data_IF_924461947359
#
_entry.id   IF_924461947359
#
_cell.length_a   1.000
_cell.length_b   1.000
_cell.length_c   1.000
_cell.angle_alpha   90.00
_cell.angle_beta   90.00
_cell.angle_gamma   90.00
#
_symmetry.space_group_name_H-M   'P 1'
#
loop_
_entity.id
_entity.type
_entity.pdbx_description
1 polymer ?
#
# COMPACT_ATOMS: atom_id res chain seq x y z
N UNK A 1 -11.58 7.96 7.55
CA UNK A 1 -10.45 8.00 6.32
C UNK A 1 -10.76 9.47 5.69
N UNK A 2 -9.53 9.88 5.77
CA UNK A 2 -9.57 11.28 4.80
C UNK A 2 -8.82 11.38 3.51
N UNK A 3 -9.83 11.56 2.39
CA UNK A 3 -9.05 11.88 1.56
C UNK A 3 -9.23 13.30 1.00
N UNK A 4 -8.45 13.87 0.02
CA UNK A 4 -7.43 14.86 -0.51
C UNK A 4 -8.63 14.70 -2.01
N UNK A 5 -9.57 15.72 -2.31
CA UNK A 5 -9.94 15.89 -3.86
C UNK A 5 -9.34 17.13 -4.24
N UNK A 6 -9.12 17.24 -5.57
CA UNK A 6 -8.51 18.52 -6.05
C UNK A 6 -7.16 18.37 -6.87
N UNK A 7 -7.07 18.95 -7.40
CA UNK A 7 -5.88 19.63 -8.10
C UNK A 7 -4.97 20.23 -8.07
N UNK A 8 -3.61 19.95 -7.72
CA UNK A 8 -2.59 20.89 -7.34
C UNK A 8 -1.97 21.42 -8.04
N UNK A 9 -1.88 22.88 -8.24
CA UNK A 9 -1.05 23.89 -9.37
C UNK A 9 0.58 23.93 -8.17
N UNK A 10 1.51 24.09 -9.22
CA UNK A 10 2.47 24.22 -8.27
C UNK A 10 3.60 25.31 -9.37
N UNK A 11 3.98 26.68 -8.64
CA UNK A 11 5.01 27.54 -9.36
C UNK A 11 6.09 27.65 -8.48
N UNK A 12 6.77 28.03 -9.84
CA UNK A 12 7.72 28.35 -9.22
C UNK A 12 7.98 29.57 -8.13
N UNK A 13 8.76 29.64 -6.66
CA UNK A 13 9.07 30.24 -5.77
C UNK A 13 10.17 31.37 -6.23
N UNK A 14 9.78 33.28 -6.39
CA UNK A 14 10.90 33.80 -6.18
C UNK A 14 11.97 33.43 -4.96
N UNK A 15 12.82 33.49 -5.01
CA UNK A 15 14.18 33.48 -4.07
C UNK A 15 15.64 33.23 -4.19
N UNK A 16 16.01 33.18 -3.41
CA UNK A 16 17.76 33.14 -3.03
C UNK A 16 17.93 32.18 -4.15
N UNK A 17 19.13 31.56 -4.81
CA UNK A 17 19.80 30.69 -4.92
C UNK A 17 19.96 29.44 -3.93
N UNK A 18 19.99 29.81 -2.79
CA UNK A 18 20.15 28.99 -1.68
C UNK A 18 18.89 27.97 -1.61
N UNK A 19 17.63 28.76 -1.38
CA UNK A 19 16.84 28.41 -1.17
C UNK A 19 16.31 27.53 -2.34
N UNK A 20 16.28 28.27 -3.68
CA UNK A 20 16.28 27.30 -4.90
C UNK A 20 16.34 25.82 -4.45
N UNK A 21 17.82 25.69 -4.27
CA UNK A 21 19.00 24.58 -4.05
C UNK A 21 18.21 24.23 -2.94
N UNK A 22 17.89 24.36 -1.68
CA UNK A 22 16.83 23.74 -0.73
C UNK A 22 15.68 23.43 -1.28
N UNK A 23 14.88 23.70 -1.58
CA UNK A 23 13.89 23.29 -2.39
C UNK A 23 14.18 22.01 -3.53
N UNK A 24 14.74 22.27 -4.34
CA UNK A 24 15.19 21.10 -5.22
C UNK A 24 15.53 19.98 -4.48
N UNK A 25 16.91 19.94 -3.39
CA UNK A 25 16.88 18.76 -3.00
C UNK A 25 15.94 18.24 -1.99
N UNK A 26 14.82 18.98 -1.71
CA UNK A 26 13.53 18.64 -0.61
C UNK A 26 12.38 17.48 -1.66
N UNK A 27 12.62 18.72 -3.30
CA UNK A 27 11.63 17.93 -4.16
C UNK A 27 12.28 16.69 -4.96
N UNK A 28 13.31 16.43 -4.77
CA UNK A 28 13.93 15.11 -4.92
C UNK A 28 13.98 14.24 -3.93
N UNK A 29 14.09 14.44 -2.55
CA UNK A 29 13.50 13.56 -1.29
C UNK A 29 12.10 12.88 -1.35
N UNK A 30 11.39 14.08 -2.07
CA UNK A 30 9.86 13.54 -2.22
C UNK A 30 10.12 12.87 -3.11
N UNK A 31 10.57 12.46 -4.71
CA UNK A 31 9.97 12.16 -5.37
C UNK A 31 10.76 10.69 -5.16
N UNK A 32 12.17 11.02 -4.61
CA UNK A 32 13.07 9.39 -4.93
C UNK A 32 11.89 8.12 -3.89
N UNK A 33 11.94 7.10 -4.29
CA UNK A 33 10.91 5.96 -3.59
C UNK A 33 9.19 6.61 -3.21
N UNK A 34 8.18 7.34 -4.05
CA UNK A 34 7.40 8.11 -3.72
C UNK A 34 6.38 7.02 -5.61
N UNK A 35 5.27 6.65 -4.87
CA UNK A 35 4.53 6.46 -6.19
C UNK A 35 4.25 6.84 -7.58
N UNK A 36 5.13 8.01 -7.88
CA UNK A 36 4.65 8.67 -9.10
C UNK A 36 6.63 8.24 -9.74
N UNK A 37 7.66 7.78 -8.82
CA UNK A 37 8.71 7.73 -9.18
C UNK A 37 8.13 6.02 -9.46
N UNK A 38 7.70 5.40 -8.86
CA UNK A 38 7.30 3.85 -9.05
C UNK A 38 6.72 3.89 -10.27
N UNK A 39 5.04 4.54 -10.83
CA UNK A 39 4.88 4.44 -11.68
C UNK A 39 5.43 4.84 -12.98
N UNK A 40 6.07 6.02 -12.88
CA UNK A 40 7.06 6.20 -14.02
C UNK A 40 8.22 4.68 -14.49
N UNK A 41 9.20 4.60 -13.35
CA UNK A 41 10.10 3.26 -13.35
C UNK A 41 9.51 1.99 -13.93
N UNK A 42 7.79 1.95 -13.99
CA UNK A 42 7.26 1.22 -14.42
C UNK A 42 6.97 0.87 -15.54
N UNK A 43 6.76 1.94 -15.92
CA UNK A 43 6.18 2.25 -17.92
C UNK A 43 7.38 2.39 -18.71
N UNK A 44 8.70 2.66 -17.71
CA UNK A 44 10.06 2.63 -18.57
C UNK A 44 10.81 1.02 -18.53
N UNK A 45 10.09 -0.17 -17.36
CA UNK A 45 10.81 -1.21 -17.40
C UNK A 45 12.03 -1.04 -16.62
N UNK A 46 12.20 0.25 -15.94
CA UNK A 46 13.61 0.02 -15.30
C UNK A 46 13.10 0.27 -13.31
N UNK A 47 12.21 0.12 -13.12
CA UNK A 47 11.27 -0.03 -11.80
C UNK A 47 12.62 -1.44 -10.61
N UNK A 48 13.09 -2.14 -11.70
CA UNK A 48 13.83 -2.64 -10.67
C UNK A 48 15.43 -2.44 -10.53
N UNK A 49 15.94 -2.17 -11.78
CA UNK A 49 17.27 -0.55 -11.44
C UNK A 49 16.94 0.06 -10.85
N UNK A 50 15.96 0.86 -10.68
CA UNK A 50 15.46 2.27 -9.77
C UNK A 50 15.47 1.54 -8.06
N UNK A 51 15.24 0.22 -7.92
CA UNK A 51 15.63 -0.30 -6.44
C UNK A 51 13.62 -0.68 -6.01
N UNK A 52 12.93 -0.92 -6.91
CA UNK A 52 11.56 -1.37 -7.25
C UNK A 52 11.33 -2.61 -7.03
N UNK A 53 11.38 -3.36 -5.85
CA UNK A 53 10.58 -4.74 -5.99
C UNK A 53 8.82 -4.32 -5.76
N UNK A 54 8.27 -5.44 -6.33
CA UNK A 54 6.95 -5.47 -6.62
C UNK A 54 6.04 -6.90 -6.50
N UNK A 55 5.31 -7.48 -5.15
CA UNK A 55 4.72 -8.75 -4.79
C UNK A 55 3.27 -8.52 -4.70
N UNK A 56 3.14 -9.80 -4.56
CA UNK A 56 1.30 -10.05 -4.52
C UNK A 56 0.97 -10.17 -3.16
N UNK A 57 0.32 -9.68 -2.65
CA UNK A 57 -0.56 -9.72 -1.31
C UNK A 57 -1.91 -9.73 -1.03
N UNK A 58 -1.85 -11.77 -0.72
CA UNK A 58 -3.20 -11.92 -0.62
C UNK A 58 -3.75 -12.19 0.71
N UNK A 59 -5.43 -11.53 0.84
CA UNK A 59 -6.14 -11.66 1.88
C UNK A 59 -6.93 -13.33 1.71
N UNK A 60 -6.70 -14.37 3.20
CA UNK A 60 -7.19 -15.10 3.03
C UNK A 60 -7.91 -15.32 4.41
N UNK A 61 -9.14 -16.37 4.49
CA UNK A 61 -9.86 -16.89 5.79
C UNK A 61 -8.34 -17.25 6.58
N UNK A 62 -8.58 -16.32 7.93
CA UNK A 62 -7.75 -16.94 9.18
C UNK A 62 -7.77 -18.25 9.09
N UNK A 63 -6.79 -19.18 9.32
CA UNK A 63 -6.69 -20.58 9.66
C UNK A 63 -7.00 -21.36 10.99
N UNK A 64 -6.29 -19.89 12.13
CA UNK A 64 -6.55 -20.26 13.60
C UNK A 64 -7.83 -19.97 13.93
N UNK A 65 -8.63 -18.97 13.25
CA UNK A 65 -10.16 -18.38 13.61
C UNK A 65 -11.21 -19.34 13.25
N UNK A 66 -12.06 -20.10 14.30
CA UNK A 66 -13.04 -20.83 13.83
C UNK A 66 -14.48 -20.58 13.20
N UNK A 67 -15.28 -20.69 12.74
CA UNK A 67 -15.94 -20.10 12.12
C UNK A 67 -16.77 -19.64 12.84
N UNK A 68 -17.75 -17.98 12.50
CA UNK A 68 -18.41 -17.49 13.10
C UNK A 68 -19.98 -18.11 13.62
N UNK A 69 -20.64 -18.61 13.34
CA UNK A 69 -21.54 -19.96 13.52
C UNK A 69 -21.02 -20.12 15.34
N UNK A 70 -19.95 -21.46 15.02
CA UNK A 70 -19.24 -21.77 16.18
C UNK A 70 -19.23 -20.83 17.21
N UNK A 71 -18.51 -19.47 16.94
CA UNK A 71 -18.25 -18.81 17.76
C UNK A 71 -19.21 -18.56 18.42
N UNK A 72 -19.72 -17.84 17.84
CA UNK A 72 -21.65 -16.97 18.31
C UNK A 72 -22.11 -18.18 18.96
N UNK A 73 -22.14 -19.33 18.91
CA UNK A 73 -23.16 -20.11 19.37
C UNK A 73 -22.80 -20.88 20.65
N UNK A 74 -20.85 -20.88 20.62
CA UNK A 74 -20.51 -21.41 22.13
C UNK A 74 -20.38 -19.99 22.75
N UNK A 75 -20.60 -18.89 22.70
CA UNK A 75 -20.40 -17.77 23.34
C UNK A 75 -21.99 -17.57 23.75
N UNK A 76 -22.78 -17.74 22.85
CA UNK A 76 -24.29 -17.84 23.75
C UNK A 76 -24.36 -18.81 24.54
N UNK A 77 -23.80 -19.94 24.64
CA UNK A 77 -24.18 -21.25 25.24
C UNK A 77 -23.87 -21.01 26.54
N UNK A 78 -22.39 -20.75 26.55
CA UNK A 78 -20.97 -20.44 27.55
C UNK A 78 -21.88 -19.24 28.69
N UNK A 79 -22.43 -17.71 28.12
CA UNK A 79 -23.04 -16.84 28.64
C UNK A 79 -24.20 -17.31 29.49
N UNK A 80 -25.37 -18.08 28.87
CA UNK A 80 -26.52 -18.58 29.84
C UNK A 80 -26.09 -19.10 30.66
N UNK A 81 -25.09 -20.43 30.85
CA UNK A 81 -24.53 -20.73 31.82
C UNK A 81 -24.03 -20.02 32.49
N UNK A 82 -22.84 -18.96 32.34
CA UNK A 82 -22.01 -18.48 33.65
C UNK A 82 -23.20 -17.15 34.94
N UNK A 83 -24.74 -17.67 34.92
CA UNK A 83 -24.89 -16.94 36.18
C UNK A 83 -24.65 -17.59 37.13
N UNK A 84 -23.72 -17.57 37.81
CA UNK A 84 -23.10 -18.04 39.27
C UNK A 84 -21.71 -18.59 39.83
N UNK A 85 -21.02 -18.74 38.44
CA UNK A 85 -19.78 -19.66 38.47
C UNK A 85 -18.28 -19.04 37.97
N UNK A 86 -17.30 -18.90 38.69
CA UNK A 86 -16.13 -18.27 38.11
C UNK A 86 -14.89 -19.17 37.23
N UNK A 87 -15.65 -20.43 36.97
CA UNK A 87 -14.79 -21.61 36.56
C UNK A 87 -15.18 -21.72 34.90
N UNK A 88 -15.99 -20.70 34.67
CA UNK A 88 -16.41 -20.66 33.45
C UNK A 88 -16.28 -18.63 32.32
N UNK A 89 -15.50 -17.99 33.21
CA UNK A 89 -15.09 -16.89 32.52
C UNK A 89 -13.99 -17.26 31.60
N UNK A 90 -13.11 -18.53 31.63
CA UNK A 90 -11.92 -19.35 30.81
C UNK A 90 -12.35 -19.15 29.23
N UNK A 91 -13.68 -20.00 29.32
CA UNK A 91 -14.69 -20.00 28.27
C UNK A 91 -14.91 -19.35 27.58
N UNK A 92 -15.62 -18.37 27.91
CA UNK A 92 -15.95 -17.20 27.73
C UNK A 92 -15.10 -16.32 26.56
N UNK A 93 -13.83 -16.20 27.40
CA UNK A 93 -12.83 -15.94 27.33
C UNK A 93 -11.45 -16.43 26.00
N UNK A 94 -11.63 -17.56 25.69
CA UNK A 94 -10.97 -18.71 25.00
C UNK A 94 -12.27 -18.10 23.48
N UNK A 95 -13.19 -18.04 23.63
CA UNK A 95 -14.25 -17.88 22.51
C UNK A 95 -14.40 -16.63 22.39
N UNK A 96 -14.03 -15.59 22.96
CA UNK A 96 -13.82 -14.25 22.84
C UNK A 96 -13.02 -13.58 22.29
N UNK A 97 -11.95 -14.28 22.54
CA UNK A 97 -10.44 -13.97 21.63
C UNK A 97 -10.48 -15.08 20.64
N UNK A 98 -11.11 -15.78 20.04
CA UNK A 98 -11.27 -16.34 18.77
C UNK A 98 -12.55 -15.42 18.36
N UNK A 99 -12.93 -14.61 18.56
CA UNK A 99 -14.28 -13.56 17.82
C UNK A 99 -13.41 -12.51 17.56
N UNK A 100 -12.16 -12.34 18.34
CA UNK A 100 -11.34 -10.98 17.89
C UNK A 100 -10.06 -11.20 17.21
N UNK A 101 -9.71 -12.57 17.17
CA UNK A 101 -8.69 -12.83 15.87
C UNK A 101 -9.39 -11.98 14.77
N UNK A 102 -8.65 -11.30 13.55
CA UNK A 102 -8.89 -10.89 11.98
C UNK A 102 -9.48 -12.05 11.50
N UNK A 103 -10.85 -12.19 11.33
CA UNK A 103 -11.44 -12.76 9.98
C UNK A 103 -10.55 -13.13 8.76
N UNK A 104 -9.30 -12.12 8.12
CA UNK A 104 -8.99 -12.43 7.04
C UNK A 104 -7.38 -11.99 7.64
N UNK A 105 -6.29 -12.89 7.01
CA UNK A 105 -4.95 -12.62 6.92
C UNK A 105 -4.09 -12.12 6.07
N UNK A 106 -3.37 -11.76 5.97
CA UNK A 106 -2.55 -11.39 4.19
C UNK A 106 -1.66 -12.70 4.46
N UNK A 107 -1.24 -13.02 2.81
CA UNK A 107 -0.31 -14.19 3.06
C UNK A 107 0.29 -13.12 1.43
N UNK A 108 1.89 -13.08 1.61
CA UNK A 108 2.88 -12.61 0.82
C UNK A 108 3.62 -13.50 -0.23
N UNK A 109 3.35 -13.46 -1.73
CA UNK A 109 4.04 -13.77 -2.61
C UNK A 109 5.88 -13.71 -2.86
N UNK A 110 6.72 -14.11 -2.57
CA UNK A 110 7.65 -13.71 -2.90
C UNK A 110 8.61 -13.71 -4.45
N UNK A 111 7.50 -14.01 -5.51
CA UNK A 111 7.88 -14.16 -6.59
C UNK A 111 7.72 -12.75 -7.08
N UNK A 112 8.64 -11.61 -7.93
CA UNK A 112 8.56 -10.43 -7.72
C UNK A 112 7.66 -10.22 -9.13
N UNK A 113 6.39 -9.20 -9.32
CA UNK A 113 5.56 -9.10 -10.76
C UNK A 113 6.14 -8.43 -11.64
N UNK A 114 6.17 -8.73 -12.74
CA UNK A 114 6.51 -8.04 -13.87
C UNK A 114 5.97 -6.39 -14.74
N UNK A 115 6.05 -6.06 -15.19
CA UNK A 115 5.43 -5.02 -16.01
C UNK A 115 3.80 -5.29 -16.56
N UNK A 116 4.38 -6.52 -17.49
CA UNK A 116 2.47 -6.68 -18.18
C UNK A 116 1.42 -7.20 -16.97
N UNK A 117 2.24 -7.80 -15.57
CA UNK A 117 1.15 -8.07 -14.88
C UNK A 117 0.18 -6.76 -14.41
N UNK A 118 0.61 -6.03 -14.63
CA UNK A 118 0.41 -4.62 -13.61
C UNK A 118 -0.10 -3.85 -14.06
N UNK A 119 0.17 -3.33 -15.86
CA UNK A 119 -0.11 -1.97 -16.78
C UNK A 119 -0.74 -2.73 -17.91
N UNK A 120 -1.38 -1.80 -18.18
CA UNK A 120 -1.93 -2.06 -19.33
C UNK A 120 -2.17 -1.07 -20.06
N UNK A 121 -2.02 -0.89 -21.40
CA UNK A 121 -2.54 0.38 -22.10
C UNK A 121 -3.75 0.87 -22.46
N UNK A 122 -4.58 2.33 -22.55
CA UNK A 122 -5.81 1.60 -22.96
C UNK A 122 -5.99 2.41 -24.46
N UNK A 123 -7.24 3.28 -24.71
CA UNK A 123 -7.70 3.45 -25.70
C UNK A 123 -6.73 5.04 -25.86
N UNK A 124 -6.97 5.74 -24.70
CA UNK A 124 -6.33 6.93 -24.80
C UNK A 124 -4.77 6.88 -24.51
N UNK A 125 -4.36 7.88 -25.62
CA UNK A 125 -2.79 8.16 -25.65
C UNK A 125 -2.17 8.83 -24.50
N UNK A 126 -0.99 8.42 -24.09
CA UNK A 126 -0.24 8.47 -23.27
C UNK A 126 -1.30 8.37 -21.11
N UNK A 127 -2.45 7.67 -21.43
CA UNK A 127 -3.05 7.25 -20.29
C UNK A 127 -3.12 5.14 -20.31
N UNK A 128 -2.26 4.88 -19.11
CA UNK A 128 -2.63 3.68 -18.72
C UNK A 128 -3.27 3.31 -17.61
N UNK A 129 -3.62 1.76 -17.66
CA UNK A 129 -4.57 1.07 -16.12
C UNK A 129 -3.54 0.26 -15.52
N UNK A 130 -3.44 0.55 -14.62
CA UNK A 130 -2.55 -0.26 -13.30
C UNK A 130 -4.17 -0.94 -12.99
N UNK A 131 -3.76 -2.76 -13.04
CA UNK A 131 -4.75 -3.57 -12.97
C UNK A 131 -4.28 -4.92 -12.16
N UNK A 132 -4.65 -5.06 -11.34
CA UNK A 132 -4.47 -6.25 -10.37
C UNK A 132 -5.48 -6.81 -9.61
N UNK A 133 -5.85 -8.48 -9.09
CA UNK A 133 -6.78 -8.94 -8.77
C UNK A 133 -6.88 -8.46 -6.67
N UNK A 134 -5.45 -8.73 -6.46
CA UNK A 134 -5.37 -8.89 -4.77
C UNK A 134 -4.80 -7.52 -4.03
N UNK A 135 -3.89 -7.77 -3.68
CA UNK A 135 -3.14 -6.17 -3.24
C UNK A 135 -1.88 -6.50 -3.47
N UNK A 136 -0.96 -5.02 -3.98
CA UNK A 136 0.39 -5.06 -4.34
C UNK A 136 1.20 -4.95 -2.84
N UNK A 137 2.33 -5.35 -3.05
CA UNK A 137 3.27 -4.86 -1.53
C UNK A 137 4.37 -4.28 -2.40
N UNK A 138 4.67 -3.07 -2.48
CA UNK A 138 5.35 -2.35 -3.03
C UNK A 138 6.53 -2.46 -2.44
N UNK A 139 7.86 -2.33 -2.45
CA UNK A 139 9.19 -2.20 -1.53
C UNK A 139 9.97 -1.31 -2.54
N UNK A 140 10.66 -0.48 -1.84
CA UNK A 140 11.73 0.32 -2.23
C UNK A 140 13.43 0.43 -1.73
N UNK A 141 14.19 -0.13 -1.84
CA UNK A 141 15.61 -0.05 -1.91
C UNK A 141 16.13 -1.06 -2.20
N UNK A 142 17.78 -1.01 -2.76
CA UNK A 142 18.49 -2.30 -2.96
C UNK A 142 18.10 -3.42 -1.39
N UNK A 143 18.94 -4.72 -2.68
CA UNK A 143 18.52 -5.79 -1.50
C UNK A 143 18.10 -6.46 -0.29
N UNK A 144 16.70 -5.68 -0.79
CA UNK A 144 15.59 -6.57 0.06
C UNK A 144 14.80 -7.44 -0.08
N UNK A 145 14.93 -8.75 0.61
CA UNK A 145 14.85 -10.07 0.14
C UNK A 145 13.81 -10.17 1.21
N UNK A 146 12.31 -10.57 0.63
CA UNK A 146 10.95 -10.32 1.30
C UNK A 146 10.55 -12.37 1.21
N UNK A 147 10.63 -12.34 2.47
CA UNK A 147 10.00 -13.87 2.79
C UNK A 147 8.31 -14.04 2.47
N UNK A 148 8.38 -15.07 1.65
CA UNK A 148 6.96 -15.75 1.66
C UNK A 148 6.42 -16.49 2.55
N UNK A 149 4.83 -15.89 2.98
CA UNK A 149 3.89 -16.61 3.99
C UNK A 149 2.91 -15.73 4.55
N UNK A 150 2.82 -15.96 6.15
CA UNK A 150 2.00 -14.73 6.41
C UNK A 150 2.51 -13.60 6.63
N UNK A 151 2.17 -12.72 5.94
CA UNK A 151 2.55 -11.25 6.17
C UNK A 151 2.31 -10.59 7.36
N UNK A 152 3.24 -10.08 8.33
CA UNK A 152 3.90 -9.26 9.24
C UNK A 152 4.76 -8.66 9.12
N UNK A 153 4.64 -7.29 8.89
CA UNK A 153 5.46 -6.49 8.32
C UNK A 153 5.93 -5.73 9.51
N UNK A 154 7.44 -5.93 9.82
CA UNK A 154 7.58 -4.78 10.69
C UNK A 154 7.90 -3.31 10.70
N UNK A 155 7.98 -2.82 12.06
CA UNK A 155 8.12 -1.24 11.60
C UNK A 155 9.33 -0.95 10.71
N UNK A 156 10.08 -1.88 10.39
CA UNK A 156 11.51 -1.13 9.42
C UNK A 156 10.69 -1.40 7.89
N UNK A 157 10.24 -2.11 7.88
CA UNK A 157 9.73 -2.71 6.11
C UNK A 157 8.47 -1.58 5.86
N UNK A 158 7.54 -1.35 6.74
CA UNK A 158 6.54 -0.43 6.53
C UNK A 158 7.15 0.82 6.40
N UNK A 159 8.14 1.52 6.85
CA UNK A 159 8.79 2.37 6.74
C UNK A 159 9.26 2.56 5.15
N UNK A 160 9.53 1.56 4.56
CA UNK A 160 10.25 1.59 3.23
C UNK A 160 9.20 0.32 2.02
N UNK A 161 8.33 0.05 2.47
CA UNK A 161 7.41 -0.98 1.95
C UNK A 161 5.89 0.33 1.66
N UNK A 162 4.92 0.27 0.64
CA UNK A 162 3.82 0.62 0.41
C UNK A 162 3.13 -0.94 0.04
N UNK A 163 1.55 -1.20 1.00
CA UNK A 163 0.59 -1.98 0.51
C UNK A 163 -0.43 -1.16 -0.55
N UNK A 164 -0.58 -1.59 -2.07
CA UNK A 164 -1.28 -0.60 -2.53
C UNK A 164 -2.49 -1.85 -2.91
N UNK A 165 -3.84 -1.18 -2.76
CA UNK A 165 -5.39 -1.60 -3.15
C UNK A 165 -5.86 -0.90 -3.84
N UNK A 166 -6.72 -1.28 -5.06
CA UNK A 166 -7.43 -0.49 -6.01
C UNK A 166 -9.09 -0.58 -5.24
N UNK A 167 -9.76 0.30 -5.39
CA UNK A 167 -11.17 0.44 -4.89
C UNK A 167 -12.49 0.22 -6.43
N UNK A 168 -11.51 0.42 -7.53
CA UNK A 168 -11.91 -0.19 -9.05
C UNK A 168 -11.25 -1.26 -9.44
N UNK A 169 -11.71 -1.78 -10.62
CA UNK A 169 -10.72 -3.04 -11.41
C UNK A 169 -9.40 -2.37 -11.40
N UNK A 170 -9.44 -1.20 -12.15
CA UNK A 170 -8.23 -0.67 -12.52
C UNK A 170 -8.39 0.87 -11.60
N UNK A 171 -6.81 1.47 -11.70
CA UNK A 171 -6.73 2.83 -11.58
C UNK A 171 -5.61 3.08 -12.77
N UNK A 172 -5.72 4.21 -12.99
CA UNK A 172 -5.66 5.49 -14.95
C UNK A 172 -4.95 6.07 -13.82
N UNK A 173 -3.72 6.29 -15.22
CA UNK A 173 -2.20 7.17 -14.47
C UNK A 173 -1.62 7.46 -15.97
N UNK A 174 -0.93 8.64 -16.01
CA UNK A 174 -0.29 9.59 -17.39
C UNK A 174 1.30 8.62 -16.92
N UNK A 175 1.52 9.59 -18.68
CA UNK A 175 3.31 9.53 -18.22
C UNK A 175 4.08 9.80 -17.04
N UNK A 176 3.37 10.87 -16.55
CA UNK A 176 4.31 11.24 -15.30
C UNK A 176 4.04 10.67 -14.23
N UNK A 177 3.51 9.54 -14.09
CA UNK A 177 2.81 8.76 -12.77
C UNK A 177 1.67 9.04 -11.87
N UNK A 178 0.96 10.51 -12.52
CA UNK A 178 0.13 11.14 -11.86
C UNK A 178 -1.72 10.05 -11.90
N UNK A 179 -1.65 9.92 -10.88
CA UNK A 179 -3.11 8.79 -10.50
C UNK A 179 -4.24 9.67 -11.16
N UNK A 180 -5.26 9.74 -11.73
CA UNK A 180 -6.01 10.42 -12.50
C UNK A 180 -6.91 10.64 -11.80
N UNK A 181 -7.80 9.40 -10.85
CA UNK A 181 -8.32 9.47 -9.77
C UNK A 181 -8.22 8.38 -8.84
N UNK A 182 -7.37 9.43 -7.72
CA UNK A 182 -6.72 9.36 -6.80
C UNK A 182 -7.55 8.32 -5.70
N UNK A 183 -8.81 8.10 -5.50
CA UNK A 183 -10.19 7.52 -4.89
C UNK A 183 -10.34 6.43 -5.08
N UNK A 184 -9.34 6.07 -6.58
CA UNK A 184 -9.70 4.70 -7.48
C UNK A 184 -8.42 3.85 -6.21
N UNK A 185 -7.38 4.45 -5.54
CA UNK A 185 -6.35 3.78 -4.62
C UNK A 185 -6.08 4.07 -3.48
N UNK A 186 -5.89 2.93 -2.69
CA UNK A 186 -5.41 2.90 -1.13
C UNK A 186 -4.23 3.03 -1.15
N UNK A 187 -3.49 3.37 -0.11
CA UNK A 187 -1.78 3.30 -0.10
C UNK A 187 -1.81 3.07 1.58
N UNK A 188 -1.05 2.37 1.54
CA UNK A 188 -0.63 1.97 3.11
C UNK A 188 0.90 2.05 3.53
N UNK A 189 1.34 2.25 4.28
CA UNK A 189 2.93 2.03 4.52
C UNK A 189 3.79 4.01 4.27
N UNK A 190 4.40 3.25 3.24
CA UNK A 190 5.28 4.78 2.99
C UNK A 190 4.93 5.80 2.67
N UNK A 191 3.96 5.17 1.50
CA UNK A 191 3.85 6.33 0.50
C UNK A 191 2.39 6.85 1.35
N UNK A 192 1.68 6.69 2.31
CA UNK A 192 0.31 6.54 3.17
C UNK A 192 0.73 7.98 3.81
N UNK A 193 1.88 8.28 4.24
CA UNK A 193 2.71 8.79 5.49
C UNK A 193 2.99 10.09 4.71
N UNK A 194 3.40 10.64 3.73
CA UNK A 194 3.68 11.79 3.21
C UNK A 194 2.06 12.51 2.70
N UNK A 195 1.49 12.10 2.09
CA UNK A 195 0.33 12.72 1.78
C UNK A 195 0.25 14.05 0.85
N UNK A 196 -0.27 15.31 0.93
CA UNK A 196 -0.02 16.02 0.45
C UNK A 196 1.56 16.78 0.64
N UNK A 197 1.89 16.42 1.60
CA UNK A 197 3.21 17.15 1.88
C UNK A 197 4.44 16.79 1.29
N UNK A 198 4.11 15.10 0.65
CA UNK A 198 5.23 14.65 -0.34
C UNK A 198 4.74 15.02 -2.07
N UNK A 199 3.51 15.89 -2.19
CA UNK A 199 3.07 16.08 -3.79
C UNK A 199 3.58 17.34 -4.69
N UNK A 200 4.72 16.78 -5.54
CA UNK A 200 4.97 17.67 -6.62
C UNK A 200 4.58 17.97 -8.19
N UNK A 201 5.17 18.76 -8.47
CA UNK A 201 4.53 18.94 -10.04
C UNK A 201 4.69 17.87 -10.38
N UNK A 202 3.71 17.80 -11.70
CA UNK A 202 3.15 16.95 -12.39
C UNK A 202 4.60 16.43 -13.73
N UNK A 203 5.01 17.20 -13.87
CA UNK A 203 6.65 18.00 -14.94
C UNK A 203 7.79 17.94 -13.79
N UNK A 204 7.63 17.78 -12.56
CA UNK A 204 8.88 17.91 -12.10
C UNK A 204 9.93 16.17 -12.31
N UNK A 205 10.89 17.10 -13.19
CA UNK A 205 12.09 15.92 -13.19
C UNK A 205 13.74 16.24 -12.04
N UNK A 206 13.34 14.96 -11.26
CA UNK A 206 14.52 14.79 -10.52
C UNK A 206 15.67 14.94 -10.95
N UNK A 207 16.82 15.64 -10.39
CA UNK A 207 18.03 15.74 -10.30
C UNK A 207 18.78 13.92 -10.28
N UNK A 208 19.02 13.31 -11.42
CA UNK A 208 20.19 12.26 -11.66
C UNK A 208 21.31 12.42 -10.59
N UNK A 209 21.00 11.89 -9.25
CA UNK A 209 21.74 11.66 -8.50
C UNK A 209 23.35 10.82 -9.20
N UNK A 210 24.51 12.00 -9.73
CA UNK A 210 25.56 11.45 -10.17
C UNK A 210 26.26 10.51 -9.17
#
# INVERSE_FOLDING_TARGET
>A
MVYYEGSVLFENLLGREKDKRKWLKNRDKAFFGSSQHYLRSILKGTNVTEGFQTYRLVKRPNPARLADSLINAKLKYFRKLANGSFLRMDSIKKWSDQQRMPRLVSYLYNTPLSMPDLVKRTDQQGVYALGFQDQLYVVYGKNKQVKAGEFKPDIAEAASATTVNLTAPYAFFDNNGVILNPAGVIFEGAWGKGRVAQTLPVDFEPNEKK
#
